data_IF_584450241825
#
_entry.id   IF_584450241825
#
_cell.length_a   1.000
_cell.length_b   1.000
_cell.length_c   1.000
_cell.angle_alpha   90.00
_cell.angle_beta   90.00
_cell.angle_gamma   90.00
#
_symmetry.space_group_name_H-M   'P 1'
#
loop_
_entity.id
_entity.type
_entity.pdbx_description
1 polymer ?
#
# COMPACT_ATOMS: atom_id res chain seq x y z
N UNK A 1 9.40 -11.07 -17.55
CA UNK A 1 8.35 -11.65 -18.84
C UNK A 1 8.77 -13.40 -18.30
N UNK A 2 10.40 -13.59 -18.02
CA UNK A 2 10.54 -15.15 -17.84
C UNK A 2 10.06 -15.81 -16.52
N UNK A 3 9.79 -15.36 -15.72
CA UNK A 3 9.36 -15.59 -14.34
C UNK A 3 8.17 -16.12 -14.96
N UNK A 4 6.69 -15.36 -15.57
CA UNK A 4 5.69 -15.75 -15.98
C UNK A 4 5.69 -17.04 -17.34
N UNK A 5 6.81 -16.81 -17.79
CA UNK A 5 6.95 -18.40 -19.15
C UNK A 5 7.61 -18.94 -18.12
N UNK A 6 7.86 -19.14 -17.37
CA UNK A 6 8.22 -20.77 -16.22
C UNK A 6 6.94 -20.83 -15.35
N UNK A 7 5.62 -20.08 -15.81
CA UNK A 7 4.53 -20.45 -15.07
C UNK A 7 4.52 -19.88 -13.54
N UNK A 8 5.11 -18.84 -12.86
CA UNK A 8 5.07 -18.16 -11.72
C UNK A 8 4.21 -17.07 -12.17
N UNK A 9 3.11 -17.05 -11.08
CA UNK A 9 2.00 -15.49 -10.94
C UNK A 9 3.33 -14.75 -10.41
N UNK A 10 3.33 -13.16 -10.94
CA UNK A 10 3.62 -12.08 -10.93
C UNK A 10 3.05 -10.84 -10.24
N UNK A 11 3.09 -10.61 -8.88
CA UNK A 11 1.89 -9.34 -8.14
C UNK A 11 2.75 -8.16 -8.24
N UNK A 12 2.17 -7.06 -8.04
CA UNK A 12 2.29 -5.74 -7.28
C UNK A 12 1.98 -6.39 -5.90
N UNK A 13 2.04 -5.91 -4.96
CA UNK A 13 1.62 -5.65 -3.47
C UNK A 13 1.73 -4.26 -2.55
N UNK A 14 1.03 -3.25 -2.87
CA UNK A 14 1.53 -1.77 -2.35
C UNK A 14 0.23 -1.20 -2.10
N UNK A 15 1.01 -0.35 -1.05
CA UNK A 15 0.15 0.59 -0.14
C UNK A 15 -0.99 1.51 -0.94
N UNK A 16 0.13 1.97 -2.40
CA UNK A 16 -0.84 2.54 -3.18
C UNK A 16 -2.31 2.05 -3.55
N UNK A 17 -3.03 2.96 -3.75
CA UNK A 17 -4.44 2.64 -4.70
C UNK A 17 -4.21 2.14 -6.24
N UNK A 18 -5.43 1.37 -6.76
CA UNK A 18 -5.09 0.22 -7.82
C UNK A 18 -4.73 2.03 -9.19
N UNK A 19 -5.19 2.70 -9.33
CA UNK A 19 -5.92 3.90 -10.30
C UNK A 19 -3.40 4.57 -9.74
N UNK A 20 -3.44 4.48 -9.07
CA UNK A 20 -1.97 5.32 -9.11
C UNK A 20 -0.94 4.03 -9.46
N UNK A 21 -1.37 3.29 -8.58
CA UNK A 21 -0.60 1.94 -9.70
C UNK A 21 -0.71 1.74 -11.00
N UNK A 22 -1.31 1.69 -11.05
CA UNK A 22 -1.53 1.00 -12.83
C UNK A 22 -1.52 1.97 -14.01
N UNK A 23 -1.62 3.16 -13.26
CA UNK A 23 -1.37 4.41 -14.55
C UNK A 23 -0.01 4.74 -14.37
N UNK A 24 1.18 4.03 -13.60
CA UNK A 24 2.40 3.82 -14.04
C UNK A 24 3.00 3.49 -15.24
N UNK A 25 3.41 4.57 -16.44
CA UNK A 25 3.67 3.59 -17.68
C UNK A 25 4.59 2.62 -17.70
N UNK A 26 5.85 2.51 -16.52
CA UNK A 26 6.70 1.37 -16.43
C UNK A 26 5.80 -0.07 -16.13
N UNK A 27 5.00 -0.27 -14.93
CA UNK A 27 4.20 -1.23 -14.94
C UNK A 27 3.31 -1.70 -16.04
N UNK A 28 2.38 -0.64 -16.61
CA UNK A 28 1.87 -1.22 -17.88
C UNK A 28 2.86 -1.74 -18.70
N UNK A 29 4.23 -1.24 -19.16
CA UNK A 29 4.90 -1.64 -19.87
C UNK A 29 5.50 -3.26 -19.25
N UNK A 30 5.44 -3.42 -18.32
CA UNK A 30 6.05 -4.96 -17.80
C UNK A 30 4.91 -5.85 -17.74
N UNK A 31 3.94 -5.25 -17.48
CA UNK A 31 2.86 -6.27 -17.62
C UNK A 31 2.86 -7.28 -15.97
N UNK A 32 1.90 -7.55 -15.13
CA UNK A 32 1.68 -8.19 -14.22
C UNK A 32 0.30 -8.87 -14.30
N UNK A 33 0.30 -10.06 -13.90
CA UNK A 33 -1.03 -11.18 -13.50
C UNK A 33 -2.30 -10.39 -12.81
N UNK A 34 -1.42 -9.64 -11.48
CA UNK A 34 -2.09 -9.04 -10.53
C UNK A 34 -1.65 -8.24 -9.87
N UNK A 35 -2.58 -7.61 -8.99
CA UNK A 35 -2.16 -6.43 -8.36
C UNK A 35 -3.18 -5.90 -6.23
N UNK A 36 -2.08 -6.24 -5.52
CA UNK A 36 -2.43 -5.89 -4.22
C UNK A 36 -2.72 -4.75 -3.84
N UNK A 37 -3.18 -4.09 -3.56
CA UNK A 37 -3.37 -2.21 -3.52
C UNK A 37 -4.11 -2.02 -1.95
N UNK A 38 -3.65 -0.98 -1.95
CA UNK A 38 -4.32 -0.05 -0.47
C UNK A 38 -4.26 -1.07 0.90
N UNK A 39 -3.26 -1.35 0.98
CA UNK A 39 -2.38 -2.42 1.76
C UNK A 39 -3.42 -3.45 1.87
N UNK A 40 -3.38 -4.00 0.72
CA UNK A 40 -4.18 -5.37 1.33
C UNK A 40 -5.74 -5.20 1.03
N UNK A 41 -6.43 -4.23 0.84
CA UNK A 41 -7.37 -3.84 0.75
C UNK A 41 -8.38 -3.99 -0.46
N UNK A 42 -7.51 -3.89 -1.67
CA UNK A 42 -7.80 -4.24 -3.28
C UNK A 42 -6.89 -5.06 -3.72
N UNK A 43 -7.77 -6.19 -4.35
CA UNK A 43 -7.04 -6.87 -5.04
C UNK A 43 -8.06 -7.01 -6.63
N UNK A 44 -6.65 -7.04 -7.48
CA UNK A 44 -7.14 -7.22 -8.88
C UNK A 44 -6.26 -8.21 -9.60
N UNK A 45 -7.01 -8.83 -10.59
CA UNK A 45 -6.24 -10.65 -10.62
C UNK A 45 -6.63 -10.62 -12.70
N UNK A 46 -5.71 -10.59 -13.21
CA UNK A 46 -6.13 -10.71 -14.90
C UNK A 46 -7.48 -9.29 -15.39
N UNK A 47 -7.66 -8.48 -14.70
CA UNK A 47 -8.61 -7.37 -15.29
C UNK A 47 -9.99 -7.98 -14.14
N UNK A 48 -9.70 -9.12 -13.47
CA UNK A 48 -10.94 -8.97 -12.47
C UNK A 48 -10.88 -8.56 -11.19
N UNK A 49 -11.84 -7.78 -10.16
CA UNK A 49 -11.78 -7.40 -9.01
C UNK A 49 -12.77 -8.67 -8.22
N UNK A 50 -11.44 -9.32 -7.36
CA UNK A 50 -11.40 -10.37 -6.67
C UNK A 50 -11.90 -9.58 -4.94
N UNK A 51 -11.09 -8.15 -4.36
CA UNK A 51 -11.38 -7.88 -3.21
C UNK A 51 -11.52 -6.37 -3.82
N UNK A 52 -12.69 -6.02 -3.15
CA UNK A 52 -12.61 -4.29 -2.71
C UNK A 52 -13.35 -3.61 -1.65
N UNK A 53 -12.80 -4.05 -0.29
CA UNK A 53 -12.76 -3.54 0.93
C UNK A 53 -13.05 -1.87 0.88
N UNK A 54 -13.60 -1.51 1.73
CA UNK A 54 -14.06 -0.19 1.85
C UNK A 54 -13.98 0.25 3.14
N UNK A 55 -14.06 1.84 3.96
CA UNK A 55 -14.27 1.72 5.26
C UNK A 55 -15.26 2.00 5.83
N UNK A 56 -16.10 1.45 6.75
CA UNK A 56 -17.13 1.49 7.16
C UNK A 56 -17.97 2.81 6.90
N UNK A 57 -19.13 3.19 6.81
CA UNK A 57 -19.64 4.76 6.56
C UNK A 57 -19.78 5.31 7.87
N UNK A 58 -19.84 4.23 9.13
CA UNK A 58 -19.17 5.72 10.31
C UNK A 58 -18.22 5.86 10.72
N UNK A 59 -17.25 5.24 10.42
CA UNK A 59 -15.84 5.56 10.73
C UNK A 59 -15.89 7.36 9.54
N UNK A 60 -16.03 7.42 8.33
CA UNK A 60 -15.96 8.13 7.28
C UNK A 60 -16.05 9.68 8.22
N UNK A 61 -17.06 9.80 9.28
CA UNK A 61 -17.02 11.59 9.65
C UNK A 61 -15.92 11.39 10.69
N UNK A 62 -16.14 10.48 11.75
CA UNK A 62 -15.09 10.22 12.54
C UNK A 62 -13.71 10.67 12.26
N UNK A 63 -13.08 10.25 10.90
CA UNK A 63 -11.81 10.28 10.31
C UNK A 63 -11.66 11.90 9.92
N UNK A 64 -12.42 12.26 9.02
CA UNK A 64 -12.43 13.80 9.10
C UNK A 64 -12.91 14.59 9.88
N UNK A 65 -13.26 14.27 11.02
CA UNK A 65 -13.94 15.31 12.37
C UNK A 65 -12.33 15.36 13.32
N UNK A 66 -12.01 14.07 13.44
CA UNK A 66 -10.88 13.72 13.95
C UNK A 66 -9.39 14.96 13.47
N UNK A 67 -9.38 14.43 11.66
CA UNK A 67 -8.33 15.06 11.36
C UNK A 67 -8.25 17.23 11.44
N UNK A 68 -9.42 17.67 11.28
CA UNK A 68 -9.95 18.63 11.42
C UNK A 68 -9.28 19.28 12.95
N UNK A 69 -9.94 18.50 14.12
CA UNK A 69 -10.04 18.93 16.05
C UNK A 69 -8.53 19.00 16.02
N UNK A 70 -7.40 18.23 15.20
CA UNK A 70 -6.34 17.42 15.65
C UNK A 70 -5.71 18.35 14.57
N UNK A 71 -5.83 19.11 14.08
CA UNK A 71 -5.06 19.78 12.43
C UNK A 71 -4.10 18.85 11.89
N UNK A 72 -4.72 17.64 11.53
CA UNK A 72 -3.70 17.05 11.00
C UNK A 72 -4.49 17.33 8.62
N UNK A 73 -3.33 17.32 8.42
CA UNK A 73 -3.48 17.09 6.60
C UNK A 73 -3.45 15.62 6.31
N UNK A 74 -4.97 16.01 5.99
CA UNK A 74 -6.08 14.68 5.49
C UNK A 74 -5.84 14.00 3.97
N UNK A 75 -5.52 12.94 3.59
CA UNK A 75 -5.76 12.42 2.22
C UNK A 75 -6.61 11.11 2.31
N UNK A 76 -8.05 11.35 2.15
CA UNK A 76 -8.09 9.87 2.05
C UNK A 76 -8.14 9.17 0.39
N UNK A 77 -7.71 7.58 0.85
CA UNK A 77 -7.50 6.66 -0.38
C UNK A 77 -8.41 5.91 -0.71
N UNK A 78 -9.76 6.07 -1.89
CA UNK A 78 -10.52 5.10 -2.57
C UNK A 78 -9.90 4.44 -3.82
N UNK A 79 -10.86 3.52 -3.68
CA UNK A 79 -10.71 2.73 -5.36
C UNK A 79 -10.65 3.35 -6.58
N UNK A 80 -11.15 4.60 -6.87
CA UNK A 80 -11.46 5.70 -7.97
C UNK A 80 -10.66 6.74 -7.54
N UNK A 81 -11.15 7.36 -6.33
CA UNK A 81 -10.49 8.69 -6.13
C UNK A 81 -9.69 8.46 -5.07
N UNK A 82 -8.66 9.70 -5.25
CA UNK A 82 -8.66 10.88 -4.13
C UNK A 82 -9.72 11.58 -3.69
N UNK A 83 -9.52 11.50 -2.12
CA UNK A 83 -10.57 12.47 -1.38
C UNK A 83 -9.87 13.49 -0.58
N UNK A 84 -9.76 14.65 -0.93
CA UNK A 84 -8.63 16.23 -0.52
C UNK A 84 -9.87 17.13 0.37
N UNK A 85 -9.15 17.35 1.76
CA UNK A 85 -9.71 18.43 2.34
C UNK A 85 -9.46 19.62 1.50
N UNK A 86 -10.42 20.11 0.88
CA UNK A 86 -10.17 21.69 -0.04
C UNK A 86 -10.41 22.95 1.61
N UNK A 87 -11.03 22.69 2.46
CA UNK A 87 -10.75 23.68 3.61
C UNK A 87 -9.83 24.36 3.96
N UNK A 88 -8.30 23.57 3.56
CA UNK A 88 -7.36 23.88 4.22
C UNK A 88 -6.11 23.97 3.11
N UNK A 89 -4.84 24.43 3.56
CA UNK A 89 -4.31 24.92 2.87
C UNK A 89 -3.32 23.27 2.08
N UNK A 90 -2.84 23.06 0.91
CA UNK A 90 -2.71 21.30 0.64
C UNK A 90 -0.95 21.97 0.93
N UNK A 91 -0.52 20.87 1.51
CA UNK A 91 1.34 20.97 1.36
C UNK A 91 1.74 20.50 -0.04
N UNK A 92 3.01 20.33 -0.21
CA UNK A 92 3.53 19.89 -1.42
C UNK A 92 3.14 18.66 -1.78
N UNK A 93 3.06 18.00 -1.03
CA UNK A 93 2.78 16.28 -1.20
C UNK A 93 1.41 16.14 -2.06
N UNK A 94 0.51 16.65 -1.39
CA UNK A 94 -0.91 16.49 -1.37
C UNK A 94 -1.36 17.20 -2.48
N UNK A 95 -0.58 18.59 -2.65
CA UNK A 95 -1.23 19.16 -4.02
C UNK A 95 0.03 19.00 -5.57
N UNK A 96 1.07 17.58 -5.30
CA UNK A 96 1.41 17.39 -6.43
C UNK A 96 0.64 15.68 -6.56
N UNK A 97 -0.11 14.88 -5.99
CA UNK A 97 -1.14 14.31 -6.19
C UNK A 97 -1.94 15.07 -6.87
N UNK A 98 -2.31 16.30 -6.53
CA UNK A 98 -3.86 16.69 -6.61
C UNK A 98 -3.72 16.82 -7.96
N UNK A 99 -2.54 17.46 -8.93
CA UNK A 99 -2.47 18.12 -10.43
C UNK A 99 -2.03 16.86 -10.94
N UNK A 100 -1.54 15.60 -10.22
CA UNK A 100 -1.01 14.25 -10.76
C UNK A 100 -2.44 13.44 -11.41
N UNK A 101 -3.22 13.33 -10.70
CA UNK A 101 -4.77 12.77 -11.45
C UNK A 101 -6.07 14.05 -11.17
N UNK A 102 -6.01 14.30 -12.41
CA UNK A 102 -7.13 15.08 -12.53
C UNK A 102 -8.31 14.20 -12.42
N UNK A 103 -8.55 13.44 -13.27
CA UNK A 103 -9.67 13.01 -13.20
C UNK A 103 -9.67 11.44 -12.07
N UNK A 104 -9.02 11.73 -10.97
CA UNK A 104 -9.42 10.73 -9.69
C UNK A 104 -9.17 11.78 -8.40
N UNK A 105 -9.57 12.77 -8.59
CA UNK A 105 -9.57 13.89 -7.41
C UNK A 105 -11.04 14.19 -7.28
N UNK A 106 -11.69 14.26 -5.90
CA UNK A 106 -12.64 14.67 -5.30
C UNK A 106 -12.88 15.43 -3.93
N UNK A 107 -13.61 16.22 -3.38
CA UNK A 107 -13.25 16.68 -2.22
C UNK A 107 -13.90 15.45 -1.05
N UNK A 108 -13.34 15.69 0.49
CA UNK A 108 -13.66 14.75 1.35
C UNK A 108 -15.14 14.83 1.58
N UNK A 109 -15.46 16.12 1.43
CA UNK A 109 -16.80 16.46 1.88
C UNK A 109 -18.53 16.18 1.03
N UNK A 110 -18.00 15.15 0.22
CA UNK A 110 -18.81 14.51 -0.81
C UNK A 110 -19.85 13.56 -0.24
N UNK A 111 -20.99 13.31 -0.26
CA UNK A 111 -22.09 12.57 0.04
C UNK A 111 -21.74 10.96 -0.55
N UNK A 112 -21.57 9.96 0.01
CA UNK A 112 -21.33 8.35 -0.52
C UNK A 112 -19.90 8.17 -0.94
N UNK A 113 -18.90 9.15 -0.41
CA UNK A 113 -17.40 8.57 -0.77
C UNK A 113 -17.18 7.07 -0.17
N UNK A 114 -16.19 6.56 -1.23
CA UNK A 114 -15.88 5.44 -1.00
C UNK A 114 -14.26 5.18 -1.00
N UNK A 115 -13.54 4.87 0.23
CA UNK A 115 -12.25 4.77 0.58
C UNK A 115 -12.08 4.04 1.20
N UNK A 116 -10.54 3.56 1.05
CA UNK A 116 -10.42 1.98 1.60
C UNK A 116 -8.85 2.13 2.86
N UNK A 117 -8.12 3.46 2.75
CA UNK A 117 -7.41 4.07 3.43
C UNK A 117 -7.05 5.31 3.65
N UNK A 118 -6.13 5.73 4.57
CA UNK A 118 -5.68 7.22 4.08
C UNK A 118 -4.63 7.23 4.55
N UNK A 119 -4.23 8.38 4.63
CA UNK A 119 -2.93 9.02 4.91
C UNK A 119 -2.97 10.66 5.33
N UNK A 120 -1.91 10.81 6.31
CA UNK A 120 -2.11 12.22 7.43
C UNK A 120 -0.08 12.44 7.03
N UNK A 121 -0.26 13.97 6.56
CA UNK A 121 0.81 14.46 7.08
C UNK A 121 0.75 15.58 8.38
N UNK A 122 1.55 15.83 9.47
CA UNK A 122 1.68 16.58 10.54
C UNK A 122 1.72 17.74 9.64
N UNK A 123 1.23 18.72 10.92
CA UNK A 123 1.52 20.12 10.44
C UNK A 123 1.77 20.88 12.12
N UNK A 124 2.44 22.20 12.17
CA UNK A 124 3.54 22.68 13.65
C UNK A 124 2.48 22.80 14.57
N UNK A 125 0.94 22.20 14.25
CA UNK A 125 -0.27 22.61 15.09
C UNK A 125 -0.65 21.60 15.90
N UNK A 126 -0.32 19.93 14.85
CA UNK A 126 -0.86 18.48 15.17
C UNK A 126 -0.79 18.03 16.02
N UNK A 127 -1.71 17.65 16.85
CA UNK A 127 -1.41 16.53 18.15
C UNK A 127 -1.72 14.98 17.30
N UNK A 128 -0.99 14.67 16.76
CA UNK A 128 -0.99 13.11 16.31
C UNK A 128 -1.43 12.16 17.18
N UNK A 129 -0.65 11.99 18.05
CA UNK A 129 -1.41 11.33 19.22
C UNK A 129 -2.64 11.02 19.59
N UNK A 130 -3.96 12.21 20.32
CA UNK A 130 -4.70 12.12 19.88
C UNK A 130 -5.41 11.75 18.67
N UNK A 131 -5.19 12.18 17.51
CA UNK A 131 -5.96 11.76 16.17
C UNK A 131 -5.59 10.21 16.41
N UNK A 132 -4.44 9.68 16.41
CA UNK A 132 -4.45 8.19 15.59
C UNK A 132 -5.20 7.79 17.09
N UNK A 133 -5.16 8.01 18.32
CA UNK A 133 -6.25 7.40 19.34
C UNK A 133 -7.59 7.66 19.25
N UNK A 134 -8.43 8.88 17.97
CA UNK A 134 -9.19 8.81 18.25
C UNK A 134 -9.80 8.08 16.51
N UNK A 135 -8.98 7.59 15.79
CA UNK A 135 -8.92 6.60 14.78
C UNK A 135 -9.12 5.23 14.97
N UNK A 136 -8.09 5.02 15.91
CA UNK A 136 -7.77 3.49 16.62
C UNK A 136 -9.15 2.48 16.20
N UNK A 137 -10.36 2.63 16.75
CA UNK A 137 -11.18 1.63 16.42
C UNK A 137 -11.53 0.78 15.19
N UNK A 138 -10.65 1.74 14.13
CA UNK A 138 -10.89 1.47 12.68
C UNK A 138 -9.69 0.91 11.92
N UNK A 139 -8.59 1.52 12.17
CA UNK A 139 -7.01 1.94 11.75
C UNK A 139 -5.36 1.91 12.48
N UNK A 140 -4.81 0.60 12.01
CA UNK A 140 -3.52 0.51 12.50
C UNK A 140 -3.05 1.79 11.76
N UNK A 141 -2.01 2.35 12.84
CA UNK A 141 -1.18 3.57 12.15
C UNK A 141 0.49 3.16 11.89
N UNK A 142 0.44 3.39 10.82
CA UNK A 142 2.21 2.90 10.25
C UNK A 142 2.25 4.22 10.22
N UNK A 143 3.87 4.64 11.38
CA UNK A 143 4.69 5.73 10.94
C UNK A 143 5.48 5.82 9.91
N UNK A 144 5.30 6.46 8.82
CA UNK A 144 6.11 6.61 8.15
C UNK A 144 7.55 7.50 7.57
N UNK A 145 7.80 8.27 9.15
CA UNK A 145 8.64 9.19 9.34
C UNK A 145 8.36 10.81 8.69
N UNK A 146 8.73 11.64 8.78
CA UNK A 146 8.67 12.90 8.55
C UNK A 146 7.77 13.87 8.95
N UNK A 147 6.86 12.92 9.80
CA UNK A 147 5.66 13.73 9.96
C UNK A 147 4.38 12.86 9.12
N UNK A 148 4.82 12.45 7.99
CA UNK A 148 3.90 11.49 7.43
C UNK A 148 3.20 9.96 7.98
N UNK A 149 2.06 9.84 8.04
CA UNK A 149 1.46 8.51 8.30
C UNK A 149 0.59 7.66 7.86
N UNK A 150 0.20 6.83 7.58
CA UNK A 150 -0.56 5.87 7.09
C UNK A 150 -1.22 4.78 7.95
N UNK A 151 -2.45 4.79 7.78
CA UNK A 151 -3.90 4.62 8.33
C UNK A 151 -4.86 3.76 7.54
N UNK A 152 -4.54 1.83 7.88
CA UNK A 152 -4.82 0.74 7.04
C UNK A 152 -6.15 0.33 7.77
N UNK A 153 -7.13 -0.34 7.50
CA UNK A 153 -8.14 -1.10 7.84
C UNK A 153 -7.21 -2.07 9.18
N UNK A 154 -7.86 -2.74 10.18
CA UNK A 154 -7.17 -3.60 10.96
C UNK A 154 -7.50 -4.73 10.55
N UNK A 155 -8.31 -4.79 9.21
CA UNK A 155 -8.38 -6.31 8.71
C UNK A 155 -7.73 -6.70 7.47
N UNK A 156 -6.81 -5.51 7.03
CA UNK A 156 -5.81 -5.89 6.12
C UNK A 156 -4.47 -5.23 5.85
N UNK A 157 -3.77 -6.11 5.44
CA UNK A 157 -2.25 -5.54 5.65
C UNK A 157 -1.82 -6.41 4.32
N UNK A 158 -0.11 -5.95 3.86
CA UNK A 158 0.21 -6.80 2.62
C UNK A 158 0.22 -8.03 2.69
N UNK A 159 0.14 -9.15 4.33
CA UNK A 159 -0.05 -9.69 4.40
C UNK A 159 -0.83 -10.76 4.22
N UNK A 160 -2.02 -10.24 4.95
CA UNK A 160 -3.55 -10.67 4.41
C UNK A 160 -4.18 -10.59 2.68
N UNK A 161 -3.69 -9.74 2.03
CA UNK A 161 -3.47 -9.49 0.82
C UNK A 161 -2.97 -11.25 -0.18
N UNK A 162 -2.19 -11.74 0.55
CA UNK A 162 -0.93 -12.67 -0.02
C UNK A 162 -1.60 -13.95 0.45
N UNK A 163 -2.36 -13.94 1.53
CA UNK A 163 -3.01 -14.91 2.08
C UNK A 163 -4.38 -15.21 1.49
N UNK A 164 -4.85 -14.20 1.35
CA UNK A 164 -6.02 -14.03 0.49
C UNK A 164 -5.82 -14.77 -1.27
N UNK A 165 -4.89 -14.26 -1.85
CA UNK A 165 -4.75 -15.09 -2.97
C UNK A 165 -3.88 -16.45 -2.74
N UNK A 166 -2.90 -17.11 -2.21
CA UNK A 166 -3.13 -18.20 -1.80
C UNK A 166 -4.21 -19.11 -1.20
N UNK A 167 -4.80 -18.69 -0.73
CA UNK A 167 -5.69 -19.60 -0.26
C UNK A 167 -7.06 -19.57 -1.82
N UNK A 168 -7.06 -19.01 -2.28
CA UNK A 168 -8.05 -18.51 -3.75
C UNK A 168 -7.22 -19.68 -4.66
N UNK A 169 -6.28 -19.31 -5.03
CA UNK A 169 -5.60 -20.25 -5.47
C UNK A 169 -5.03 -21.70 -5.46
N UNK A 170 -5.35 -22.32 -3.89
CA UNK A 170 -4.44 -23.24 -3.21
C UNK A 170 -3.13 -23.78 -3.26
N UNK A 171 -2.32 -22.61 -3.24
CA UNK A 171 -0.98 -22.14 -3.03
C UNK A 171 -0.86 -22.71 -1.72
N UNK A 172 0.62 -23.26 -1.41
CA UNK A 172 1.21 -23.19 0.02
C UNK A 172 1.96 -22.00 -0.02
N UNK A 173 1.83 -21.12 1.24
CA UNK A 173 3.08 -20.53 1.33
C UNK A 173 4.92 -20.80 1.55
N UNK A 174 4.95 -21.61 1.08
CA UNK A 174 6.20 -22.07 0.87
C UNK A 174 6.24 -21.95 -0.62
N UNK A 175 5.38 -22.07 -1.43
CA UNK A 175 5.58 -21.75 -3.02
C UNK A 175 5.37 -19.75 -3.19
N UNK A 176 5.66 -19.18 -2.07
CA UNK A 176 5.22 -17.58 -2.33
C UNK A 176 6.48 -16.90 -2.06
N UNK A 177 6.90 -15.96 -2.78
CA UNK A 177 8.40 -15.56 -3.10
C UNK A 177 7.91 -13.60 -2.50
N UNK A 178 8.28 -13.39 -1.34
CA UNK A 178 7.77 -11.43 -1.35
C UNK A 178 9.58 -10.72 -1.68
N UNK A 179 9.42 -9.54 -2.15
CA UNK A 179 10.43 -8.62 -1.87
C UNK A 179 9.94 -7.34 -1.30
N UNK A 180 10.78 -7.04 -1.02
CA UNK A 180 10.32 -5.71 -0.37
C UNK A 180 11.38 -4.30 0.04
N UNK A 181 10.95 -3.44 0.57
CA UNK A 181 12.18 -2.47 0.91
C UNK A 181 12.09 -1.33 2.21
N UNK A 182 10.39 -1.18 2.43
CA UNK A 182 10.36 -0.30 3.54
C UNK A 182 9.37 -1.15 4.85
N UNK A 183 9.21 -0.08 5.77
CA UNK A 183 8.26 -1.11 7.11
C UNK A 183 7.06 -1.17 6.54
N UNK A 184 6.93 -0.74 5.99
CA UNK A 184 5.20 -1.54 5.46
C UNK A 184 5.26 -2.40 4.93
N UNK A 185 6.17 -2.61 4.25
CA UNK A 185 6.20 -4.06 4.21
C UNK A 185 6.49 -5.73 4.95
N UNK A 186 6.71 -4.96 5.99
CA UNK A 186 7.30 -5.67 7.38
C UNK A 186 5.75 -6.85 7.73
N UNK A 187 5.04 -6.69 7.74
CA UNK A 187 4.12 -7.27 7.33
C UNK A 187 3.68 -8.84 6.56
N UNK A 188 4.16 -8.82 5.33
CA UNK A 188 4.19 -9.73 4.22
C UNK A 188 5.91 -10.23 4.77
N UNK A 189 6.44 -9.59 4.78
CA UNK A 189 8.09 -10.13 5.37
C UNK A 189 7.79 -11.32 6.41
N UNK A 190 7.58 -10.92 7.33
CA UNK A 190 7.32 -11.51 8.13
C UNK A 190 6.21 -12.91 8.02
N UNK A 191 5.67 -12.80 7.36
CA UNK A 191 4.27 -13.37 7.24
C UNK A 191 4.84 -14.81 6.52
N UNK A 192 5.79 -14.38 4.92
CA UNK A 192 5.97 -15.40 4.11
C UNK A 192 7.71 -16.21 4.24
N UNK A 193 7.83 -17.23 3.99
CA UNK A 193 9.13 -17.89 4.87
C UNK A 193 10.45 -17.17 3.44
N UNK A 194 9.92 -17.21 1.85
CA UNK A 194 10.68 -16.84 1.32
C UNK A 194 10.79 -15.46 1.21
N UNK A 195 11.20 -14.63 2.16
CA UNK A 195 11.16 -13.17 2.20
C UNK A 195 12.56 -12.27 1.77
N UNK A 196 13.06 -11.29 0.97
CA UNK A 196 13.64 -11.14 0.23
C UNK A 196 13.21 -9.34 0.91
N UNK A 197 14.89 -8.80 1.34
CA UNK A 197 14.91 -7.39 1.73
C UNK A 197 16.04 -6.75 0.78
N UNK A 198 15.26 -5.48 -0.58
CA UNK A 198 16.62 -5.10 -1.41
C UNK A 198 17.20 -4.67 -0.82
N UNK A 199 18.86 -4.58 -1.32
CA UNK A 199 19.94 -4.15 -0.36
C UNK A 199 19.46 -2.06 -0.34
N UNK A 200 18.77 -1.74 -0.88
CA UNK A 200 18.45 -0.55 -0.45
C UNK A 200 17.49 0.19 0.15
N UNK A 201 17.04 -1.38 1.45
CA UNK A 201 15.74 -1.23 1.97
C UNK A 201 16.25 -0.69 3.11
N UNK A 202 15.05 -0.65 4.26
CA UNK A 202 15.62 -0.09 5.48
C UNK A 202 15.91 -1.17 6.09
N UNK A 203 17.21 -0.73 6.99
CA UNK A 203 18.29 -1.36 7.60
C UNK A 203 17.47 -2.34 8.38
N UNK A 204 16.43 -1.55 9.13
CA UNK A 204 16.24 -2.51 10.39
C UNK A 204 15.40 -3.75 10.28
N UNK A 205 14.89 -4.21 8.54
CA UNK A 205 14.12 -4.91 8.48
C UNK A 205 14.89 -6.47 8.03
N UNK A 206 16.28 -5.60 8.06
CA UNK A 206 17.57 -7.23 7.83
C UNK A 206 17.23 -8.32 8.65
N UNK A 207 16.47 -8.01 9.73
CA UNK A 207 16.36 -9.43 11.02
C UNK A 207 15.09 -10.18 10.41
N UNK A 208 14.04 -9.49 9.95
CA UNK A 208 13.04 -10.27 8.99
C UNK A 208 12.71 -10.86 8.15
N UNK A 209 14.04 -11.12 7.75
CA UNK A 209 14.11 -11.97 6.10
C UNK A 209 14.87 -12.77 6.07
N UNK A 210 14.60 -14.04 5.28
CA UNK A 210 15.37 -14.92 4.68
C UNK A 210 17.04 -14.60 4.03
N UNK A 211 16.25 -13.75 3.05
CA UNK A 211 17.85 -13.17 2.12
C UNK A 211 17.43 -11.88 1.81
N UNK A 212 18.81 -10.78 1.80
CA UNK A 212 19.02 -9.07 1.49
C UNK A 212 19.68 -9.19 -0.16
N UNK A 213 19.02 -9.03 -1.08
CA UNK A 213 19.03 -9.00 -2.17
C UNK A 213 20.57 -7.33 -2.61
N UNK A 214 20.17 -7.47 -3.59
CA UNK A 214 21.51 -6.00 -3.77
C UNK A 214 20.59 -4.93 -3.98
N UNK A 215 21.10 -3.90 -4.17
CA UNK A 215 20.69 -2.39 -4.93
C UNK A 215 19.65 -2.35 -5.77
N UNK A 216 18.57 -1.52 -5.98
CA UNK A 216 17.56 -1.80 -7.25
C UNK A 216 18.65 -1.28 -8.43
N UNK A 217 19.58 -0.37 -8.15
CA UNK A 217 20.45 0.18 -9.35
C UNK A 217 21.17 -1.44 -9.79
N UNK A 218 21.83 -2.18 -9.12
CA UNK A 218 22.49 -3.28 -9.29
C UNK A 218 21.48 -4.55 -9.52
N UNK A 219 20.50 -4.72 -10.10
CA UNK A 219 19.53 -5.76 -10.64
C UNK A 219 19.21 -6.26 -9.63
N UNK A 220 18.78 -5.82 -7.91
CA UNK A 220 18.74 -6.24 -7.10
C UNK A 220 17.85 -7.69 -6.89
N UNK A 221 16.14 -7.30 -7.79
CA UNK A 221 15.08 -8.00 -8.21
C UNK A 221 15.43 -9.59 -8.78
N UNK A 222 16.07 -9.09 -9.77
CA UNK A 222 16.59 -10.31 -10.54
C UNK A 222 17.56 -11.28 -10.03
N UNK A 223 18.68 -10.60 -9.72
CA UNK A 223 19.69 -11.26 -8.45
C UNK A 223 18.96 -11.94 -7.56
N UNK A 224 17.80 -11.84 -6.60
CA UNK A 224 16.85 -12.07 -5.73
C UNK A 224 16.11 -13.69 -6.67
N UNK A 225 15.84 -13.49 -7.68
CA UNK A 225 15.02 -13.99 -8.45
C UNK A 225 15.81 -15.96 -9.32
N UNK A 226 17.16 -15.19 -9.95
CA UNK A 226 18.35 -16.11 -9.82
C UNK A 226 18.75 -16.66 -8.53
N UNK A 227 18.72 -16.22 -7.47
CA UNK A 227 19.17 -16.50 -6.13
C UNK A 227 18.25 -18.14 -5.85
N UNK A 228 17.05 -17.97 -5.81
CA UNK A 228 15.62 -18.58 -5.70
C UNK A 228 15.55 -19.45 -7.25
N UNK A 229 16.76 -19.97 -8.00
CA UNK A 229 16.26 -20.28 -9.31
C UNK A 229 15.18 -20.47 -9.79
N UNK A 230 14.31 -19.00 -9.41
CA UNK A 230 13.03 -19.00 -10.35
C UNK A 230 13.39 -18.46 -11.65
N UNK A 231 14.57 -17.93 -12.29
CA UNK A 231 14.22 -17.15 -13.48
C UNK A 231 15.97 -18.20 -13.56
N UNK A 232 16.81 -17.95 -15.08
CA UNK A 232 17.95 -18.36 -15.24
C UNK A 232 19.38 -17.71 -14.76
#
# INVERSE_FOLDING_TARGET
QELRRRGHLAFINSGRTLFNVIEQPYILRIGFDGYVCACGAHILYRGEHLLTATVPSEAHAAVIDAARRYHMELLLEGPDYFYFDLSIPMNASRQSLYDRFPNHRENVDIPNKCFNKFVTWETPESDTASFVKAVSPWFTYINRGGGFGEFCMHAYSKATGIQFLADRFGLSLDDCYVIGDSMNDLPMLDYVQHSILMGNGTPSLRSHVEYVTTDILDDGIENALVHYNLIP
#
